data_IF_825124115733
#
_entry.id   IF_825124115733
#
_cell.length_a   1.000
_cell.length_b   1.000
_cell.length_c   1.000
_cell.angle_alpha   90.00
_cell.angle_beta   90.00
_cell.angle_gamma   90.00
#
_symmetry.space_group_name_H-M   'P 1'
#
loop_
_entity.id
_entity.type
_entity.pdbx_description
1 polymer ?
#
# COMPACT_ATOMS: atom_id res chain seq x y z
N UNK A 1 -16.55 -8.25 4.04
CA UNK A 1 -15.33 -8.27 4.46
C UNK A 1 -15.58 -6.71 5.32
N UNK A 2 -14.82 -6.38 6.18
CA UNK A 2 -14.96 -4.75 6.68
C UNK A 2 -13.44 -4.47 6.56
N UNK A 3 -13.20 -2.84 6.47
CA UNK A 3 -11.84 -2.77 6.49
C UNK A 3 -11.30 -1.11 7.62
N UNK A 4 -10.00 -1.56 7.76
CA UNK A 4 -9.75 -0.51 8.40
C UNK A 4 -8.15 -0.36 8.57
N UNK A 5 -7.66 0.20 9.85
CA UNK A 5 -6.24 0.91 9.55
C UNK A 5 -5.44 -0.26 10.56
N UNK A 6 -3.96 -0.06 10.20
CA UNK A 6 -3.36 -0.86 11.67
C UNK A 6 -3.09 0.34 12.63
N UNK A 7 -3.84 0.08 13.16
CA UNK A 7 -3.37 1.42 14.67
C UNK A 7 -1.85 1.08 15.34
N UNK A 8 -1.57 -0.63 15.45
CA UNK A 8 -0.44 -1.11 16.03
C UNK A 8 -0.02 -2.53 15.23
N UNK A 9 1.11 -2.65 14.98
CA UNK A 9 1.28 -4.03 14.82
C UNK A 9 3.34 -4.19 15.86
N UNK A 10 2.84 -5.92 16.23
CA UNK A 10 4.37 -6.11 16.66
C UNK A 10 4.65 -7.45 15.57
N UNK A 11 5.69 -7.00 14.90
CA UNK A 11 6.21 -8.40 14.17
C UNK A 11 6.97 -9.46 14.95
N UNK A 12 7.69 -8.75 15.66
CA UNK A 12 8.32 -9.95 17.02
C UNK A 12 7.42 -10.57 17.87
N UNK A 13 6.17 -10.12 18.53
CA UNK A 13 5.01 -10.83 18.64
C UNK A 13 4.04 -11.65 17.97
N UNK A 14 3.91 -11.32 16.28
CA UNK A 14 2.93 -11.77 15.82
C UNK A 14 1.70 -10.98 15.99
N UNK A 15 1.30 -9.55 16.60
CA UNK A 15 0.00 -9.31 17.54
C UNK A 15 0.07 -7.95 17.16
N UNK A 16 -1.12 -7.35 16.65
CA UNK A 16 -1.42 -6.12 16.50
C UNK A 16 -2.93 -5.77 17.01
N UNK A 17 -3.22 -4.52 16.74
CA UNK A 17 -4.86 -4.16 16.59
C UNK A 17 -4.97 -3.49 15.28
N UNK A 18 -6.22 -3.61 14.88
CA UNK A 18 -6.78 -2.70 13.85
C UNK A 18 -8.00 -1.60 14.08
N UNK A 19 -7.53 -0.91 13.66
CA UNK A 19 -8.91 0.32 13.86
C UNK A 19 -9.42 0.32 12.84
N UNK A 20 -11.04 -0.12 13.03
CA UNK A 20 -12.45 -0.12 11.62
C UNK A 20 -12.40 1.15 11.10
N UNK A 21 -12.97 1.39 10.01
CA UNK A 21 -13.17 2.48 9.41
C UNK A 21 -14.35 3.14 9.48
N UNK A 22 -15.38 2.01 9.88
CA UNK A 22 -16.51 2.32 10.30
C UNK A 22 -16.66 2.61 11.58
N UNK A 23 -15.53 2.97 12.56
CA UNK A 23 -15.51 2.99 14.21
C UNK A 23 -16.52 1.68 15.08
N UNK A 24 -16.06 1.96 16.05
CA UNK A 24 -16.19 0.95 17.08
C UNK A 24 -14.97 0.40 17.63
N UNK A 25 -15.30 -1.20 18.32
CA UNK A 25 -13.60 -1.64 19.10
C UNK A 25 -12.78 -1.89 18.09
N UNK A 26 -11.47 -1.86 18.49
CA UNK A 26 -10.39 -2.17 18.08
C UNK A 26 -10.86 -3.81 18.10
N UNK A 27 -9.89 -4.20 16.50
CA UNK A 27 -10.31 -5.65 15.96
C UNK A 27 -8.91 -6.12 16.41
N UNK A 28 -9.01 -7.26 17.22
CA UNK A 28 -7.04 -7.78 17.52
C UNK A 28 -7.07 -8.55 16.25
N UNK A 29 -5.65 -8.36 16.03
CA UNK A 29 -4.88 -8.92 14.84
C UNK A 29 -3.97 -9.91 15.50
N UNK A 30 -4.13 -11.16 14.58
CA UNK A 30 -2.86 -12.29 15.06
C UNK A 30 -2.01 -13.07 13.66
N UNK A 31 -0.95 -13.11 13.72
CA UNK A 31 0.00 -13.47 12.50
C UNK A 31 -0.81 -14.36 11.67
N UNK A 32 -1.57 -15.27 12.84
CA UNK A 32 -1.49 -16.85 12.47
C UNK A 32 -2.76 -16.64 11.36
N UNK A 33 -3.36 -15.09 11.00
CA UNK A 33 -4.71 -14.91 10.27
C UNK A 33 -4.59 -14.29 8.87
N UNK A 34 -3.21 -13.82 9.34
CA UNK A 34 -1.98 -13.11 8.19
C UNK A 34 -0.84 -14.19 7.45
N UNK A 35 -1.19 -15.08 7.33
CA UNK A 35 -0.43 -16.13 6.99
C UNK A 35 0.53 -15.91 5.23
N UNK A 36 -0.83 -15.37 4.23
CA UNK A 36 -0.26 -14.91 3.09
C UNK A 36 0.09 -13.06 3.15
N UNK A 37 -0.01 -12.86 4.25
CA UNK A 37 0.89 -11.13 4.50
C UNK A 37 2.25 -11.69 4.85
N UNK A 38 3.73 -10.68 4.50
CA UNK A 38 4.52 -10.90 5.26
C UNK A 38 4.75 -9.62 6.57
N UNK A 39 4.94 -9.98 7.42
CA UNK A 39 5.22 -9.44 8.93
C UNK A 39 5.77 -8.18 8.40
N UNK A 40 6.73 -7.92 7.42
CA UNK A 40 7.09 -6.22 7.41
C UNK A 40 6.20 -5.57 6.38
N UNK A 41 5.18 -6.32 5.47
CA UNK A 41 4.00 -5.41 5.12
C UNK A 41 3.19 -4.33 5.79
N UNK A 42 2.72 -5.33 7.56
CA UNK A 42 1.75 -5.01 7.77
C UNK A 42 2.51 -3.66 8.90
N UNK A 43 2.40 -2.42 8.13
CA UNK A 43 2.76 -1.25 8.65
C UNK A 43 1.50 -0.64 9.59
N UNK A 44 1.68 0.31 10.50
CA UNK A 44 1.35 1.14 11.11
C UNK A 44 0.39 2.37 10.44
N UNK A 45 -0.97 2.69 10.27
CA UNK A 45 -1.79 3.18 9.23
C UNK A 45 -2.53 2.83 7.97
N UNK A 46 -1.85 1.50 7.58
CA UNK A 46 -1.79 0.58 6.88
C UNK A 46 -3.39 0.51 6.62
N UNK A 47 -3.96 0.70 5.20
CA UNK A 47 -5.41 0.42 5.03
C UNK A 47 -5.49 -0.85 4.67
N UNK A 48 -6.32 -2.35 5.57
CA UNK A 48 -6.37 -3.27 4.99
C UNK A 48 -7.62 -4.02 5.22
N UNK A 49 -8.04 -4.56 4.49
CA UNK A 49 -9.44 -5.91 4.50
C UNK A 49 -9.27 -6.67 5.41
N UNK A 50 -10.51 -7.21 6.15
CA UNK A 50 -9.95 -8.45 7.46
C UNK A 50 -11.80 -8.77 7.69
N UNK A 51 -12.09 -9.54 7.95
CA UNK A 51 -13.50 -10.23 8.73
C UNK A 51 -13.65 -10.23 9.79
N UNK A 52 -14.22 -9.08 10.28
CA UNK A 52 -14.32 -9.35 12.16
C UNK A 52 -15.28 -10.10 11.89
N UNK A 53 -14.99 -11.70 13.58
CA UNK A 53 -15.34 -12.16 14.03
C UNK A 53 -15.46 -12.05 15.38
N UNK A 54 -16.47 -12.20 16.04
CA UNK A 54 -16.89 -11.97 17.93
C UNK A 54 -16.22 -12.97 18.54
N UNK A 55 -15.33 -13.08 19.23
CA UNK A 55 -15.33 -14.52 20.07
C UNK A 55 -15.23 -14.14 21.69
N UNK A 56 -15.46 -15.31 22.17
CA UNK A 56 -15.30 -14.64 23.99
C UNK A 56 -14.12 -13.78 24.32
N UNK A 57 -13.20 -13.44 23.80
CA UNK A 57 -12.36 -12.38 24.22
C UNK A 57 -12.13 -11.04 23.61
N UNK A 58 -12.78 -11.16 22.83
CA UNK A 58 -13.53 -9.66 21.91
C UNK A 58 -13.72 -9.91 20.34
N UNK A 59 -13.73 -8.43 19.50
CA UNK A 59 -13.34 -8.65 18.15
C UNK A 59 -11.94 -8.76 17.56
N UNK A 60 -11.72 -10.36 16.74
CA UNK A 60 -10.58 -10.44 16.09
C UNK A 60 -10.68 -10.78 14.40
N UNK A 61 -10.01 -10.31 13.85
CA UNK A 61 -9.88 -10.26 12.20
C UNK A 61 -9.44 -11.64 12.02
N UNK A 62 -9.90 -11.57 10.75
CA UNK A 62 -9.82 -13.19 10.22
C UNK A 62 -9.16 -13.02 8.27
N UNK A 63 -8.89 -13.37 7.67
CA UNK A 63 -8.44 -12.99 6.29
C UNK A 63 -8.23 -11.74 6.00
N UNK A 64 -6.70 -11.42 6.65
CA UNK A 64 -6.80 -10.01 6.87
C UNK A 64 -6.14 -10.11 5.64
N UNK A 65 -6.23 -9.40 4.51
CA UNK A 65 -5.46 -8.72 2.97
C UNK A 65 -5.16 -7.11 3.20
N UNK A 66 -3.98 -6.89 2.60
CA UNK A 66 -3.40 -5.17 2.94
C UNK A 66 -4.52 -5.05 1.54
N UNK A 67 -4.74 -3.60 1.48
CA UNK A 67 -6.10 -3.12 0.05
C UNK A 67 -5.16 -2.17 -0.13
N UNK A 68 -4.28 -1.32 0.11
CA UNK A 68 -3.22 -0.40 -0.36
C UNK A 68 -1.82 0.01 -0.20
N UNK A 69 -1.33 -1.49 -2.28
CA UNK A 69 -0.34 -1.28 -1.68
C UNK A 69 0.32 0.31 -2.65
N UNK A 70 -0.27 1.24 -2.30
CA UNK A 70 0.19 2.49 -2.76
C UNK A 70 0.95 3.29 -1.94
N UNK A 71 1.96 2.66 -1.25
CA UNK A 71 3.04 2.90 -1.27
C UNK A 71 3.97 2.17 -2.40
N UNK A 72 3.45 2.51 -3.45
CA UNK A 72 4.38 3.08 -4.37
C UNK A 72 5.30 4.34 -4.51
N UNK A 73 6.49 4.41 -4.42
CA UNK A 73 7.21 5.67 -4.23
C UNK A 73 6.43 6.37 -5.25
N UNK A 74 6.27 7.94 -5.33
CA UNK A 74 5.93 9.02 -6.19
C UNK A 74 7.06 9.76 -6.49
N UNK A 75 8.10 8.59 -6.89
CA UNK A 75 9.56 9.07 -7.45
C UNK A 75 10.24 7.79 -8.53
N UNK A 76 10.07 7.56 -9.37
CA UNK A 76 11.38 8.01 -10.57
C UNK A 76 10.07 9.34 -11.38
N UNK A 77 10.83 9.99 -11.61
CA UNK A 77 10.53 10.93 -12.76
C UNK A 77 9.58 10.54 -13.71
N UNK A 78 8.57 11.04 -14.29
CA UNK A 78 8.80 11.76 -16.14
C UNK A 78 10.67 12.13 -16.24
N UNK A 79 11.71 11.12 -16.76
CA UNK A 79 12.43 11.43 -17.36
C UNK A 79 12.92 10.61 -17.68
N UNK A 80 12.02 9.30 -18.69
CA UNK A 80 12.46 9.96 -20.20
C UNK A 80 11.42 10.51 -21.09
N UNK A 81 10.90 11.86 -21.38
CA UNK A 81 10.31 11.77 -22.43
C UNK A 81 11.29 11.00 -23.47
N UNK A 82 11.39 10.59 -24.35
CA UNK A 82 12.04 9.80 -25.76
C UNK A 82 11.95 11.13 -26.78
N UNK A 83 13.76 11.62 -26.59
CA UNK A 83 13.77 12.68 -27.46
C UNK A 83 13.24 12.59 -29.17
N UNK A 84 12.12 12.66 -29.84
CA UNK A 84 11.79 12.13 -30.83
C UNK A 84 12.63 12.51 -31.81
N UNK A 85 12.73 11.26 -32.41
CA UNK A 85 13.66 11.72 -34.02
C UNK A 85 13.08 11.74 -34.65
N UNK A 86 12.29 13.39 -35.04
CA UNK A 86 12.02 13.81 -36.11
C UNK A 86 12.93 15.03 -36.18
N UNK A 87 13.47 14.54 -37.47
CA UNK A 87 14.09 15.25 -38.49
C UNK A 87 13.00 15.83 -39.59
N UNK A 88 13.50 17.03 -39.58
CA UNK A 88 12.93 18.30 -40.29
C UNK A 88 14.08 19.23 -40.55
N UNK A 89 14.51 19.54 -41.26
CA UNK A 89 15.16 20.06 -42.29
C UNK A 89 14.56 21.40 -42.41
N UNK A 90 15.24 22.78 -42.20
CA UNK A 90 15.36 23.99 -42.70
C UNK A 90 15.77 24.97 -42.08
N UNK A 91 16.77 25.43 -42.98
CA UNK A 91 17.89 26.71 -43.34
C UNK A 91 18.85 26.71 -44.10
N UNK A 92 18.31 27.20 -45.73
CA UNK A 92 19.78 27.75 -46.52
C UNK A 92 19.71 28.88 -45.96
N UNK A 93 20.85 29.04 -46.32
CA UNK A 93 22.09 29.98 -46.41
C UNK A 93 23.47 29.80 -45.83
N UNK A 94 24.70 30.04 -46.68
CA UNK A 94 24.89 30.98 -47.45
C UNK A 94 25.76 31.05 -48.76
N UNK A 95 25.92 31.87 -49.83
CA UNK A 95 27.34 31.76 -50.62
C UNK A 95 28.52 32.44 -50.30
N UNK A 96 29.52 32.24 -50.90
CA UNK A 96 30.89 32.72 -51.14
C UNK A 96 31.48 33.07 -49.92
N UNK A 97 33.18 33.49 -50.21
CA UNK A 97 33.88 34.12 -51.16
C UNK A 97 34.60 32.28 -52.11
#
# INVERSE_FOLDING_TARGET
METGKIKWYSPTKGVGAIAPDVGGQDVFLHSSHTADIPPWALKRLERVAYERRDARTGPFAVKVRVLDPLSRPPRQRATHAPPEPDSCNHTSRAPSP
#
